data_IF_312552817765
#
_entry.id   IF_312552817765
#
_cell.length_a   1.000
_cell.length_b   1.000
_cell.length_c   1.000
_cell.angle_alpha   90.00
_cell.angle_beta   90.00
_cell.angle_gamma   90.00
#
_symmetry.space_group_name_H-M   'P 1'
#
loop_
_entity.id
_entity.type
_entity.pdbx_description
1 polymer ?
#
# COMPACT_ATOMS: atom_id res chain seq x y z
N UNK A 1 -36.76 -10.20 12.24
CA UNK A 1 -35.34 -9.77 11.53
C UNK A 1 -35.82 -9.20 10.11
N UNK A 2 -36.69 -9.42 9.39
CA UNK A 2 -36.68 -9.48 7.74
C UNK A 2 -36.87 -7.89 7.18
N UNK A 3 -37.46 -6.47 7.93
CA UNK A 3 -37.30 -5.35 8.07
C UNK A 3 -36.04 -4.75 7.28
N UNK A 4 -34.59 -4.68 8.19
CA UNK A 4 -33.51 -3.83 8.15
C UNK A 4 -33.19 -4.66 7.16
N UNK A 5 -32.99 -5.82 6.39
CA UNK A 5 -32.07 -6.14 5.03
C UNK A 5 -32.81 -6.02 3.96
N UNK A 6 -34.16 -5.37 4.11
CA UNK A 6 -35.01 -5.00 3.42
C UNK A 6 -34.69 -3.40 2.37
N UNK A 7 -34.87 -2.98 3.79
CA UNK A 7 -33.83 -1.25 3.61
C UNK A 7 -32.97 -1.20 3.18
N UNK A 8 -31.72 -1.96 3.58
CA UNK A 8 -30.25 -2.20 3.31
C UNK A 8 -30.04 -2.17 2.19
N UNK A 9 -31.22 -3.05 1.13
CA UNK A 9 -31.28 -3.34 -0.40
C UNK A 9 -31.83 -2.17 -0.80
N UNK A 10 -32.38 -1.79 -0.57
CA UNK A 10 -33.73 -0.79 -1.01
C UNK A 10 -32.86 0.89 -1.02
N UNK A 11 -31.72 0.70 0.06
CA UNK A 11 -30.56 2.34 -0.37
C UNK A 11 -29.48 1.73 -1.15
N UNK A 12 -29.06 0.47 -0.69
CA UNK A 12 -27.85 -0.07 -1.99
C UNK A 12 -28.43 0.28 -3.52
N UNK A 13 -29.65 -0.35 -3.83
CA UNK A 13 -30.16 0.10 -5.23
C UNK A 13 -30.63 1.49 -5.50
N UNK A 14 -30.63 2.13 -4.80
CA UNK A 14 -30.58 3.73 -5.04
C UNK A 14 -29.27 4.05 -4.94
N UNK A 15 -28.27 3.72 -4.04
CA UNK A 15 -27.13 4.11 -4.58
C UNK A 15 -26.22 3.72 -5.72
N UNK A 16 -26.70 2.37 -6.58
CA UNK A 16 -25.94 2.01 -7.40
C UNK A 16 -26.70 2.67 -8.63
N UNK A 17 -28.02 3.35 -8.87
CA UNK A 17 -28.57 4.29 -9.60
C UNK A 17 -28.41 5.02 -10.08
N UNK A 18 -27.59 5.87 -8.81
CA UNK A 18 -27.27 7.06 -8.61
C UNK A 18 -25.75 7.13 -9.51
N UNK A 19 -24.96 5.93 -9.02
CA UNK A 19 -23.78 5.61 -9.43
C UNK A 19 -23.86 5.46 -11.38
N UNK A 20 -25.18 4.67 -11.72
CA UNK A 20 -25.14 4.18 -13.22
C UNK A 20 -25.79 5.61 -13.75
N UNK A 21 -26.12 6.36 -13.37
CA UNK A 21 -26.54 8.15 -14.03
C UNK A 21 -25.21 8.45 -13.82
N UNK A 22 -24.43 8.74 -13.36
CA UNK A 22 -23.36 9.90 -12.85
C UNK A 22 -22.06 8.61 -14.09
N UNK A 23 -22.63 7.57 -14.04
CA UNK A 23 -20.96 7.22 -15.36
C UNK A 23 -21.81 6.78 -16.60
N UNK A 24 -22.60 7.53 -16.62
CA UNK A 24 -23.56 7.61 -18.22
C UNK A 24 -24.37 5.95 -18.80
N UNK A 25 -24.61 5.44 -17.65
CA UNK A 25 -24.62 3.86 -18.05
C UNK A 25 -26.50 3.97 -18.16
N UNK A 26 -26.56 3.32 -19.39
CA UNK A 26 -28.25 2.58 -19.59
C UNK A 26 -28.49 2.19 -18.46
N UNK A 27 -30.10 2.04 -18.28
CA UNK A 27 -30.72 0.96 -16.98
C UNK A 27 -30.64 -0.38 -17.33
N UNK A 28 -29.93 -0.96 -18.48
CA UNK A 28 -30.10 -2.67 -18.79
C UNK A 28 -28.91 -2.96 -19.25
N UNK A 29 -27.94 -1.67 -18.95
CA UNK A 29 -26.16 -2.41 -18.67
C UNK A 29 -25.98 -2.63 -17.09
N UNK A 30 -26.72 -3.24 -16.47
CA UNK A 30 -26.31 -3.67 -15.22
C UNK A 30 -24.83 -4.28 -14.84
N UNK A 31 -24.59 -5.20 -15.74
CA UNK A 31 -22.97 -6.03 -16.06
C UNK A 31 -21.77 -4.98 -16.00
N UNK A 32 -22.10 -3.97 -16.86
CA UNK A 32 -21.01 -3.03 -17.20
C UNK A 32 -21.29 -1.83 -15.88
N UNK A 33 -22.16 -1.62 -15.09
CA UNK A 33 -22.05 -0.92 -13.96
C UNK A 33 -21.17 -1.75 -12.92
N UNK A 34 -21.33 -3.08 -12.77
CA UNK A 34 -20.83 -3.83 -12.15
C UNK A 34 -19.71 -4.30 -12.31
N UNK A 35 -18.78 -3.90 -13.56
CA UNK A 35 -17.77 -3.77 -13.87
C UNK A 35 -16.93 -2.87 -13.79
N UNK A 36 -17.54 -1.27 -13.74
CA UNK A 36 -17.14 -0.36 -13.28
C UNK A 36 -16.67 -0.06 -11.94
N UNK A 37 -17.81 -0.55 -11.11
CA UNK A 37 -17.59 -0.28 -9.54
C UNK A 37 -16.95 -1.53 -9.01
N UNK A 38 -16.33 -2.47 -9.39
CA UNK A 38 -15.32 -3.75 -9.05
C UNK A 38 -14.05 -2.98 -9.17
N UNK A 39 -13.92 -2.53 -11.05
CA UNK A 39 -12.23 -1.78 -11.30
C UNK A 39 -12.20 -0.32 -10.40
N UNK A 40 -13.05 0.40 -10.00
CA UNK A 40 -12.91 1.18 -9.18
C UNK A 40 -12.38 0.72 -7.76
N UNK A 41 -13.21 -0.41 -7.31
CA UNK A 41 -13.08 -0.80 -6.16
C UNK A 41 -11.42 -1.44 -5.55
N UNK A 42 -11.22 -1.84 -6.73
CA UNK A 42 -9.80 -2.90 -7.04
C UNK A 42 -9.18 -2.18 -7.03
N UNK A 43 -9.04 -1.05 -7.54
CA UNK A 43 -8.11 0.19 -8.12
C UNK A 43 -7.28 0.46 -6.28
N UNK A 44 -8.67 1.01 -5.40
CA UNK A 44 -8.79 1.55 -4.20
C UNK A 44 -8.34 0.66 -3.60
N UNK A 45 -8.08 -1.01 -3.46
CA UNK A 45 -7.53 -1.83 -2.69
C UNK A 45 -6.35 -2.00 -2.89
N UNK A 46 -5.62 -1.98 -4.29
CA UNK A 46 -4.67 -1.39 -4.30
C UNK A 46 -3.74 -0.20 -3.80
N UNK A 47 -4.41 0.50 -4.53
CA UNK A 47 -3.62 1.74 -3.66
C UNK A 47 -3.34 1.49 -1.57
N UNK A 48 -4.65 1.32 -1.65
CA UNK A 48 -4.59 1.20 0.06
C UNK A 48 -3.98 0.21 0.89
N UNK A 49 -3.60 -1.38 0.10
CA UNK A 49 -2.46 -2.03 0.04
C UNK A 49 -0.59 -1.68 0.22
N UNK A 50 -0.80 -0.47 -1.12
CA UNK A 50 0.28 0.03 -1.11
C UNK A 50 0.54 1.10 0.37
N UNK A 51 -0.24 1.25 1.08
CA UNK A 51 0.23 2.69 1.93
C UNK A 51 -0.81 3.95 1.64
N UNK A 52 -1.17 4.07 0.41
CA UNK A 52 -1.20 5.75 -0.05
C UNK A 52 -2.46 5.58 0.54
N UNK A 53 -2.81 7.03 0.67
CA UNK A 53 -4.12 7.80 0.88
C UNK A 53 -4.67 8.01 0.07
N UNK A 54 -6.46 8.11 -0.55
CA UNK A 54 -7.25 8.36 -1.31
C UNK A 54 -7.98 9.44 -0.77
N UNK A 55 -8.18 10.40 -1.97
CA UNK A 55 -8.53 11.62 -1.32
C UNK A 55 -9.17 12.32 -2.77
N UNK A 56 -10.22 13.43 -2.48
CA UNK A 56 -11.04 13.39 -3.04
C UNK A 56 -10.40 15.16 -2.92
N UNK A 57 -10.61 15.63 -4.16
CA UNK A 57 -10.29 17.26 -3.96
C UNK A 57 -11.31 18.25 -4.98
N UNK A 58 -12.03 18.91 -4.14
CA UNK A 58 -12.94 19.68 -4.74
C UNK A 58 -12.37 21.10 -4.48
N UNK A 59 -11.50 21.95 -5.94
CA UNK A 59 -10.38 23.31 -5.15
C UNK A 59 -9.46 22.85 -4.18
N UNK A 60 -9.85 23.86 -2.83
CA UNK A 60 -8.92 23.76 -2.10
C UNK A 60 -9.45 22.52 -1.25
N UNK A 61 -10.50 22.08 -0.86
CA UNK A 61 -11.04 21.06 0.01
C UNK A 61 -10.81 19.78 0.00
N UNK A 62 -10.19 18.86 0.72
CA UNK A 62 -9.38 17.70 0.47
C UNK A 62 -10.16 16.75 1.29
N UNK A 63 -11.15 15.87 0.86
CA UNK A 63 -11.56 15.12 1.95
C UNK A 63 -10.64 13.58 1.90
N UNK A 64 -10.30 12.98 2.72
CA UNK A 64 -9.77 11.35 2.49
C UNK A 64 -10.80 10.77 2.54
N UNK A 65 -10.68 9.59 1.38
CA UNK A 65 -11.51 8.14 2.26
C UNK A 65 -11.26 7.24 3.41
N UNK A 66 -12.14 7.39 4.38
CA UNK A 66 -11.69 6.55 5.29
C UNK A 66 -13.23 5.64 5.21
N UNK A 67 -12.85 4.44 5.38
CA UNK A 67 -13.40 2.94 5.49
C UNK A 67 -12.07 2.24 6.33
N UNK A 68 -13.23 1.07 7.45
CA UNK A 68 -12.64 0.57 7.95
C UNK A 68 -11.66 -1.12 7.16
N UNK A 69 -12.69 -0.85 5.64
CA UNK A 69 -11.50 -2.20 5.61
C UNK A 69 -10.38 -1.69 4.85
N UNK A 70 -10.05 -0.45 4.11
CA UNK A 70 -9.24 0.65 3.88
C UNK A 70 -8.08 0.14 4.84
N UNK A 71 -8.52 0.94 5.99
CA UNK A 71 -7.32 1.06 7.12
C UNK A 71 -7.02 -0.38 7.52
N UNK A 72 -7.76 -1.72 7.81
CA UNK A 72 -7.03 -2.94 7.91
C UNK A 72 -6.13 -3.28 6.52
N UNK A 73 -6.73 -3.06 5.29
CA UNK A 73 -5.48 -2.63 4.64
C UNK A 73 -4.17 -1.95 4.73
N UNK A 74 -4.38 -0.95 4.88
CA UNK A 74 -3.36 -0.25 5.31
C UNK A 74 -2.22 -0.72 6.49
N UNK A 75 -3.26 -0.98 7.68
CA UNK A 75 -2.55 -1.51 8.51
C UNK A 75 -1.68 -2.35 8.73
N UNK A 76 -2.04 -3.83 7.35
CA UNK A 76 -1.24 -4.93 7.26
C UNK A 76 -0.23 -4.45 6.46
N UNK A 77 0.43 -3.23 6.23
CA UNK A 77 1.68 -3.38 5.53
C UNK A 77 2.22 -2.03 6.23
N UNK A 78 1.63 -1.37 7.14
CA UNK A 78 2.36 -0.87 8.27
C UNK A 78 2.58 -1.86 9.50
N UNK A 79 2.71 -3.36 9.81
CA UNK A 79 3.45 -4.35 9.62
C UNK A 79 4.97 -3.58 9.90
N UNK A 80 5.71 -2.87 10.78
CA UNK A 80 6.85 -2.66 10.81
C UNK A 80 7.82 -3.39 9.82
N UNK A 81 8.37 -2.50 9.14
CA UNK A 81 9.97 -3.26 9.17
C UNK A 81 10.57 -2.76 9.88
N UNK A 82 10.89 -4.30 10.62
CA UNK A 82 11.24 -4.31 11.82
C UNK A 82 10.47 -4.65 13.29
N UNK A 83 9.81 -5.93 12.53
CA UNK A 83 9.15 -7.15 13.25
C UNK A 83 9.87 -7.45 14.46
N UNK A 84 10.11 -6.76 15.62
CA UNK A 84 11.73 -6.40 16.46
C UNK A 84 12.16 -8.23 17.09
N UNK A 85 13.34 -8.40 15.97
CA UNK A 85 13.70 -9.88 16.27
C UNK A 85 13.89 -10.34 17.51
N UNK A 86 12.99 -11.21 17.93
CA UNK A 86 13.00 -11.94 19.29
C UNK A 86 14.16 -13.21 18.81
N UNK A 87 15.00 -13.08 19.54
CA UNK A 87 15.72 -14.58 19.36
C UNK A 87 15.42 -15.06 20.78
N UNK A 88 15.18 -16.60 20.38
CA UNK A 88 15.12 -17.46 21.84
C UNK A 88 17.02 -17.28 22.34
N UNK A 89 17.24 -18.12 23.61
CA UNK A 89 18.04 -17.95 24.23
C UNK A 89 19.21 -18.44 23.41
N UNK A 90 19.05 -19.71 23.13
CA UNK A 90 19.95 -20.66 22.40
C UNK A 90 20.62 -19.39 20.96
N UNK A 91 19.68 -18.69 20.34
CA UNK A 91 20.01 -17.76 19.39
C UNK A 91 21.04 -16.49 19.87
N UNK A 92 20.42 -15.94 20.89
CA UNK A 92 21.17 -14.70 21.60
C UNK A 92 22.95 -15.62 21.86
N UNK A 93 22.73 -16.38 22.37
CA UNK A 93 24.52 -17.25 22.80
C UNK A 93 25.22 -17.17 21.44
N UNK A 94 24.59 -17.80 20.43
CA UNK A 94 25.29 -17.68 18.93
C UNK A 94 25.32 -17.20 18.81
N UNK A 95 24.69 -15.56 18.41
CA UNK A 95 24.67 -14.21 18.01
C UNK A 95 26.06 -13.47 18.80
N UNK A 96 25.67 -13.73 20.15
CA UNK A 96 27.17 -13.44 21.39
C UNK A 96 28.38 -14.16 20.71
N UNK A 97 28.72 -15.32 20.12
CA UNK A 97 29.50 -15.92 19.63
C UNK A 97 30.48 -15.34 18.57
N UNK A 98 29.74 -15.32 17.90
CA UNK A 98 29.59 -14.86 16.55
C UNK A 98 30.41 -13.01 16.50
N UNK A 99 29.83 -12.57 17.25
CA UNK A 99 30.64 -11.05 17.32
C UNK A 99 31.67 -11.09 17.96
N UNK A 100 31.80 -11.47 19.42
CA UNK A 100 32.87 -11.71 19.90
C UNK A 100 34.20 -12.62 19.33
N UNK A 101 34.05 -13.40 18.69
CA UNK A 101 35.19 -13.81 17.39
C UNK A 101 35.85 -12.68 16.66
N UNK A 102 34.89 -11.19 16.64
CA UNK A 102 35.72 -10.10 15.97
C UNK A 102 35.20 -10.26 14.30
N UNK A 103 34.40 -8.97 14.16
CA UNK A 103 34.18 -9.19 12.34
C UNK A 103 35.54 -8.26 11.89
N UNK A 104 36.49 -9.36 10.93
CA UNK A 104 37.05 -8.98 9.90
C UNK A 104 36.45 -8.55 8.24
N UNK A 105 35.79 -7.71 8.29
CA UNK A 105 34.99 -7.24 6.92
C UNK A 105 36.18 -7.84 5.84
N UNK A 106 35.59 -8.26 4.99
CA UNK A 106 36.23 -8.56 3.82
C UNK A 106 36.68 -6.90 3.08
N UNK A 107 38.13 -6.93 2.13
CA UNK A 107 38.92 -5.80 1.68
C UNK A 107 37.85 -4.91 0.71
N UNK A 108 36.97 -5.68 0.03
CA UNK A 108 36.08 -5.05 -0.62
C UNK A 108 34.71 -4.84 0.35
N UNK A 109 34.23 -5.18 1.53
CA UNK A 109 33.22 -4.36 2.63
C UNK A 109 34.22 -3.14 2.90
N UNK A 110 35.22 -3.23 3.40
CA UNK A 110 35.65 -2.01 4.23
C UNK A 110 36.43 -0.65 2.58
N UNK A 111 36.03 -1.44 1.58
CA UNK A 111 36.08 -0.04 0.88
C UNK A 111 34.74 0.44 -0.01
N UNK A 112 33.99 -0.75 0.21
CA UNK A 112 32.51 -0.27 -0.29
C UNK A 112 31.81 0.78 1.25
N UNK A 113 32.05 0.50 2.03
CA UNK A 113 31.50 1.01 3.17
C UNK A 113 32.24 2.64 3.58
N UNK A 114 33.72 2.55 2.85
CA UNK A 114 34.36 3.98 2.93
C UNK A 114 33.63 5.00 2.15
N UNK A 115 33.82 4.79 0.68
CA UNK A 115 33.17 4.64 -0.42
C UNK A 115 31.45 5.15 0.37
N UNK A 116 31.09 4.79 0.85
CA UNK A 116 29.70 5.39 1.03
C UNK A 116 29.57 5.93 2.49
N UNK A 117 30.41 6.02 3.25
CA UNK A 117 30.59 7.22 3.84
C UNK A 117 31.32 8.44 3.63
N UNK A 118 31.95 8.62 2.45
CA UNK A 118 32.40 9.85 1.93
C UNK A 118 31.55 10.96 1.76
N UNK A 119 31.97 11.85 2.38
CA UNK A 119 31.10 12.96 2.10
C UNK A 119 30.75 13.97 1.09
N UNK A 120 31.40 13.50 0.34
CA UNK A 120 31.70 13.88 -1.21
C UNK A 120 31.18 13.41 -2.40
N UNK A 121 30.30 12.10 -1.85
CA UNK A 121 29.73 10.79 -2.73
C UNK A 121 28.75 11.70 -3.58
N UNK A 122 28.10 11.51 -4.65
CA UNK A 122 26.80 12.01 -5.37
C UNK A 122 26.30 10.69 -5.81
N UNK A 123 24.83 10.40 -5.35
CA UNK A 123 24.39 10.03 -5.26
C UNK A 123 24.49 9.49 -7.10
N UNK A 124 24.42 7.79 -7.57
CA UNK A 124 24.43 7.65 -9.15
C UNK A 124 23.41 8.20 -9.80
N UNK A 125 23.78 8.98 -10.89
CA UNK A 125 22.34 9.85 -11.80
C UNK A 125 21.80 8.44 -12.10
N UNK A 126 20.39 8.29 -11.68
CA UNK A 126 19.36 7.42 -12.47
C UNK A 126 18.96 7.92 -13.93
N UNK A 127 19.30 7.04 -14.91
CA UNK A 127 18.82 6.79 -16.42
C UNK A 127 17.84 6.03 -16.45
N UNK A 128 16.49 6.49 -16.75
CA UNK A 128 15.37 5.93 -16.79
C UNK A 128 15.59 5.44 -18.47
N UNK A 129 15.27 4.09 -19.17
CA UNK A 129 15.39 3.71 -20.42
C UNK A 129 13.78 5.06 -20.87
N UNK A 130 14.22 5.69 -22.05
CA UNK A 130 12.89 6.22 -22.51
C UNK A 130 11.81 4.85 -23.05
N UNK A 131 10.71 4.93 -22.87
CA UNK A 131 9.84 4.01 -23.59
C UNK A 131 10.25 4.26 -24.98
N UNK A 132 10.11 3.35 -26.05
CA UNK A 132 9.90 3.64 -27.34
C UNK A 132 8.77 4.15 -28.09
N UNK A 133 8.64 4.69 -28.64
CA UNK A 133 7.40 5.68 -29.04
C UNK A 133 6.64 4.67 -30.41
#
# INVERSE_FOLDING_TARGET
MSRFQALTNSVLDAELEMLRERLGLEPNQKADLLREVAALAGWVVRQAEQGRAIEARRGEEVEPLVHPAIERLRARRQKPMGERLRLSDAETIRLASVLDQGFEPPPALRETLANLANPKRRPPKLRWKKPAV
#
